data_IF_221902003170
#
_entry.id   IF_221902003170
#
_cell.length_a   1.000
_cell.length_b   1.000
_cell.length_c   1.000
_cell.angle_alpha   90.00
_cell.angle_beta   90.00
_cell.angle_gamma   90.00
#
_symmetry.space_group_name_H-M   'P 1'
#
loop_
_entity.id
_entity.type
_entity.pdbx_description
1 polymer ?
#
# COMPACT_ATOMS: atom_id res chain seq x y z
N UNK A 1 -10.05 -15.53 -6.42
CA UNK A 1 -9.74 -14.20 -8.10
C UNK A 1 -11.39 -13.62 -8.28
N UNK A 2 -10.96 -12.04 -8.03
CA UNK A 2 -12.15 -11.31 -8.16
C UNK A 2 -12.63 -10.84 -9.64
N UNK A 3 -13.92 -11.02 -10.58
CA UNK A 3 -13.83 -10.86 -11.36
C UNK A 3 -13.65 -9.79 -11.80
N UNK A 4 -12.65 -9.91 -13.45
CA UNK A 4 -12.83 -8.71 -14.06
C UNK A 4 -11.21 -7.62 -13.90
N UNK A 5 -10.73 -8.94 -13.02
CA UNK A 5 -9.23 -8.44 -12.35
C UNK A 5 -8.21 -9.79 -12.99
N UNK A 6 -7.29 -9.44 -13.97
CA UNK A 6 -6.38 -10.48 -14.04
C UNK A 6 -5.41 -10.38 -13.33
N UNK A 7 -4.62 -11.04 -12.80
CA UNK A 7 -3.48 -11.64 -11.98
C UNK A 7 -2.72 -12.69 -12.73
N UNK A 8 -0.87 -11.90 -12.95
CA UNK A 8 0.04 -12.61 -12.84
C UNK A 8 0.92 -12.83 -12.30
N UNK A 9 1.93 -13.77 -11.80
CA UNK A 9 2.59 -13.98 -10.63
C UNK A 9 4.07 -14.84 -11.22
N UNK A 10 5.40 -14.36 -10.62
CA UNK A 10 6.66 -14.95 -10.01
C UNK A 10 6.78 -15.41 -8.97
N UNK A 11 8.05 -15.77 -8.35
CA UNK A 11 8.59 -15.42 -7.44
C UNK A 11 9.11 -14.15 -6.96
N UNK A 12 9.23 -13.56 -8.04
CA UNK A 12 9.35 -11.96 -7.59
C UNK A 12 8.54 -10.45 -7.93
N UNK A 13 7.17 -11.22 -8.56
CA UNK A 13 6.66 -10.26 -9.46
C UNK A 13 5.21 -10.74 -9.15
N UNK A 14 4.60 -9.46 -8.78
CA UNK A 14 3.08 -9.99 -9.19
C UNK A 14 2.54 -8.34 -10.13
N UNK A 15 1.90 -8.60 -11.23
CA UNK A 15 0.70 -7.87 -11.79
C UNK A 15 -0.69 -7.89 -11.95
N UNK A 16 -1.42 -6.65 -11.46
CA UNK A 16 -3.06 -7.49 -11.24
C UNK A 16 -3.64 -6.08 -12.29
N UNK A 17 -4.15 -6.47 -13.43
CA UNK A 17 -4.45 -5.97 -13.84
C UNK A 17 -6.14 -5.75 -13.98
N UNK A 18 -6.56 -4.36 -13.69
CA UNK A 18 -7.84 -4.29 -13.19
C UNK A 18 -8.41 -3.66 -14.86
N UNK A 19 -9.27 -5.24 -15.23
CA UNK A 19 -9.76 -4.51 -16.72
C UNK A 19 -11.43 -4.39 -16.30
N UNK A 20 -12.10 -4.55 -15.29
CA UNK A 20 -13.50 -4.54 -15.50
C UNK A 20 -13.25 -3.67 -13.68
N UNK A 21 -14.52 -2.81 -13.60
CA UNK A 21 -14.53 -2.39 -12.39
C UNK A 21 -15.79 -3.23 -11.96
N UNK A 22 -15.70 -4.34 -11.52
CA UNK A 22 -17.00 -5.24 -11.05
C UNK A 22 -17.41 -4.76 -9.57
N UNK A 23 -19.13 -5.40 -9.53
CA UNK A 23 -19.98 -5.42 -8.20
C UNK A 23 -18.62 -6.11 -6.92
N UNK A 24 -18.20 -7.15 -7.60
CA UNK A 24 -17.14 -7.70 -6.67
C UNK A 24 -15.84 -6.78 -5.98
N UNK A 25 -15.33 -6.06 -6.95
CA UNK A 25 -14.63 -5.33 -6.14
C UNK A 25 -14.86 -4.13 -5.53
N UNK A 26 -16.39 -3.76 -5.96
CA UNK A 26 -16.80 -3.11 -5.27
C UNK A 26 -17.37 -3.43 -3.76
N UNK A 27 -17.33 -4.54 -4.02
CA UNK A 27 -17.69 -5.46 -2.24
C UNK A 27 -16.86 -4.97 -1.76
N UNK A 28 -15.39 -5.32 -2.23
CA UNK A 28 -14.06 -5.90 -1.81
C UNK A 28 -13.71 -4.46 -0.70
N UNK A 29 -14.32 -3.21 -1.83
CA UNK A 29 -13.64 -2.16 -1.39
C UNK A 29 -14.89 -1.60 -0.05
N UNK A 30 -15.76 -1.81 -0.20
CA UNK A 30 -16.81 -1.70 0.67
C UNK A 30 -16.76 -2.57 2.20
N UNK A 31 -16.32 -3.74 2.26
CA UNK A 31 -16.20 -4.45 3.67
C UNK A 31 -14.92 -3.87 4.17
N UNK A 32 -13.28 -3.74 3.56
CA UNK A 32 -12.40 -3.54 4.08
C UNK A 32 -12.16 -1.68 4.28
N UNK A 33 -12.58 -0.86 3.17
CA UNK A 33 -12.56 0.50 3.46
C UNK A 33 -12.64 1.03 5.23
N UNK A 34 -13.37 0.54 6.17
CA UNK A 34 -13.54 1.03 7.28
C UNK A 34 -12.21 0.24 7.91
N UNK A 35 -11.70 -0.95 7.91
CA UNK A 35 -10.57 -1.36 8.41
C UNK A 35 -9.09 -1.10 7.89
N UNK A 36 -9.34 -0.66 6.78
CA UNK A 36 -8.00 -0.46 6.11
C UNK A 36 -7.77 0.93 6.85
N UNK A 37 -9.03 1.84 6.80
CA UNK A 37 -8.41 3.55 7.70
C UNK A 37 -8.40 3.62 9.27
N UNK A 38 -9.04 2.34 9.99
CA UNK A 38 -8.73 2.72 11.19
C UNK A 38 -8.40 1.57 12.25
N UNK A 39 -8.32 0.58 11.87
CA UNK A 39 -7.57 -0.92 12.63
C UNK A 39 -8.77 -1.99 12.28
N UNK A 40 -8.70 -3.02 12.39
CA UNK A 40 -9.54 -4.58 12.37
C UNK A 40 -10.74 -3.73 13.78
N UNK A 41 -9.76 -4.12 14.71
CA UNK A 41 -10.25 -4.38 16.04
C UNK A 41 -11.56 -2.72 16.27
N UNK A 42 -11.03 -1.46 15.91
CA UNK A 42 -12.38 -0.68 15.99
C UNK A 42 -13.13 -1.01 14.87
N UNK A 43 -13.52 -1.69 14.04
CA UNK A 43 -14.37 -1.83 13.27
C UNK A 43 -15.51 -2.92 13.80
N UNK A 44 -14.49 -3.86 14.42
CA UNK A 44 -15.28 -5.21 15.10
C UNK A 44 -15.54 -4.61 16.81
N UNK A 45 -15.32 -3.69 17.29
CA UNK A 45 -15.79 -2.83 18.45
C UNK A 45 -16.75 -2.28 18.46
N UNK A 46 -17.38 -2.15 16.99
CA UNK A 46 -19.25 -1.47 16.53
C UNK A 46 -18.50 -0.11 16.89
N UNK A 47 -17.26 0.58 16.80
CA UNK A 47 -17.02 2.12 16.99
C UNK A 47 -17.40 2.85 15.68
N UNK A 48 -18.56 3.89 15.97
CA UNK A 48 -19.47 4.51 15.06
C UNK A 48 -18.20 5.49 14.32
N UNK A 49 -17.23 5.90 14.81
CA UNK A 49 -16.39 6.78 13.86
C UNK A 49 -15.62 5.41 13.02
N UNK A 50 -15.37 4.37 13.09
CA UNK A 50 -14.47 3.37 12.11
C UNK A 50 -16.07 2.80 11.54
N UNK A 51 -17.25 3.36 11.66
CA UNK A 51 -18.29 2.43 10.45
C UNK A 51 -18.01 2.90 8.70
N UNK A 52 -18.56 2.41 7.80
CA UNK A 52 -18.10 2.37 6.47
C UNK A 52 -18.72 3.57 6.41
N UNK A 53 -19.85 4.29 6.54
CA UNK A 53 -20.90 5.44 6.09
C UNK A 53 -19.86 6.71 6.76
N UNK A 54 -19.17 6.86 8.23
CA UNK A 54 -18.54 7.57 8.49
C UNK A 54 -16.74 7.61 8.01
N UNK A 55 -16.13 6.86 7.59
CA UNK A 55 -15.11 6.46 7.22
C UNK A 55 -14.62 7.13 5.63
N UNK A 56 -16.04 6.74 4.96
CA UNK A 56 -16.66 7.21 3.26
C UNK A 56 -16.70 8.56 3.55
N UNK A 57 -17.49 9.20 4.23
CA UNK A 57 -17.66 11.13 4.45
C UNK A 57 -16.43 11.38 4.92
N UNK A 58 -15.07 10.94 5.60
CA UNK A 58 -14.07 11.89 5.90
C UNK A 58 -13.10 11.47 4.96
N UNK A 59 -13.13 10.45 4.42
CA UNK A 59 -12.02 9.47 3.24
C UNK A 59 -12.24 10.98 1.90
N UNK A 60 -13.65 11.22 1.61
CA UNK A 60 -13.93 12.25 0.74
C UNK A 60 -14.06 13.48 0.94
N UNK A 61 -14.03 14.04 2.21
CA UNK A 61 -13.84 15.07 2.83
C UNK A 61 -12.41 15.56 2.59
N UNK A 62 -11.31 14.65 2.85
CA UNK A 62 -10.31 14.67 3.11
C UNK A 62 -9.97 14.74 1.28
N UNK A 63 -10.06 13.83 0.34
CA UNK A 63 -9.69 13.48 -0.77
C UNK A 63 -10.26 14.99 -1.77
N UNK A 64 -11.30 15.60 -1.82
CA UNK A 64 -12.06 16.95 -2.04
C UNK A 64 -11.12 17.82 -1.94
N UNK A 65 -10.00 18.03 -0.66
CA UNK A 65 -9.34 19.36 -0.66
C UNK A 65 -7.73 18.93 -1.24
N UNK A 66 -7.25 18.35 -1.84
CA UNK A 66 -6.21 17.92 -2.17
C UNK A 66 -5.97 17.66 -3.54
N UNK A 67 -4.87 18.26 -4.08
CA UNK A 67 -4.44 17.99 -5.60
C UNK A 67 -4.91 16.71 -6.48
N UNK A 68 -5.15 17.06 -8.02
CA UNK A 68 -4.86 15.83 -8.58
C UNK A 68 -4.19 14.57 -8.19
N UNK A 69 -2.93 14.98 -8.39
CA UNK A 69 -1.85 13.80 -8.20
C UNK A 69 -1.83 13.24 -6.98
N UNK A 70 -2.54 14.25 -5.69
CA UNK A 70 -2.59 13.46 -4.36
C UNK A 70 -3.66 12.67 -4.37
N UNK A 71 -4.64 12.98 -4.97
CA UNK A 71 -5.63 12.29 -5.03
C UNK A 71 -5.46 10.88 -5.87
N UNK A 72 -4.90 11.26 -6.96
CA UNK A 72 -4.46 9.56 -7.82
C UNK A 72 -4.07 8.88 -6.78
N UNK A 73 -2.76 9.40 -6.25
CA UNK A 73 -1.84 8.83 -4.79
C UNK A 73 -2.87 8.37 -3.78
N UNK A 74 -3.84 8.92 -3.41
CA UNK A 74 -5.14 8.03 -1.99
C UNK A 74 -5.49 7.10 -2.87
N UNK A 75 -5.91 6.99 -3.92
CA UNK A 75 -6.51 5.91 -4.64
C UNK A 75 -5.88 4.60 -5.13
N UNK A 76 -4.74 5.05 -5.36
CA UNK A 76 -3.39 4.01 -5.75
C UNK A 76 -3.11 3.28 -4.46
N UNK A 77 -2.89 4.20 -3.07
CA UNK A 77 -3.03 3.53 -2.05
C UNK A 77 -3.92 2.57 -0.98
N UNK A 78 -5.16 3.26 -1.09
CA UNK A 78 -6.06 2.11 -1.24
C UNK A 78 -6.21 1.10 -2.37
N UNK A 79 -6.16 1.23 -3.25
CA UNK A 79 -6.25 -0.45 -4.12
C UNK A 79 -4.81 -1.40 -3.84
N UNK A 80 -3.96 -0.63 -3.14
CA UNK A 80 -2.91 -1.02 -2.69
C UNK A 80 -3.34 -1.77 -1.84
N UNK A 81 -3.86 -1.66 -0.36
CA UNK A 81 -4.51 -2.20 0.72
C UNK A 81 -5.26 -3.18 0.05
N UNK A 82 -5.96 -2.97 -0.70
CA UNK A 82 -6.99 -4.20 -0.82
C UNK A 82 -6.50 -5.42 -2.23
N UNK A 83 -5.52 -4.82 -2.72
CA UNK A 83 -5.09 -6.32 -3.56
C UNK A 83 -4.26 -6.63 -3.20
N UNK A 84 -3.38 -6.28 -2.41
CA UNK A 84 -2.39 -6.80 -1.68
C UNK A 84 -2.71 -8.04 -0.74
N UNK A 85 -3.79 -7.60 0.24
CA UNK A 85 -3.91 -8.23 1.71
C UNK A 85 -5.01 -9.38 0.89
N UNK A 86 -5.46 -9.19 -0.61
CA UNK A 86 -6.45 -10.56 -1.37
C UNK A 86 -5.62 -11.06 -1.74
N UNK A 87 -4.42 -10.67 -2.40
CA UNK A 87 -3.56 -11.66 -2.95
C UNK A 87 -2.72 -12.40 -2.18
N UNK A 88 -2.33 -11.89 -1.28
CA UNK A 88 -1.78 -12.35 -0.18
C UNK A 88 -2.42 -12.35 1.26
N UNK A 89 -3.48 -13.23 1.66
CA UNK A 89 -3.95 -13.53 2.84
C UNK A 89 -3.65 -13.39 3.85
N UNK A 90 -2.43 -14.82 4.19
CA UNK A 90 -1.19 -14.24 4.98
C UNK A 90 -0.84 -13.35 5.52
N UNK A 91 -1.17 -12.07 4.90
CA UNK A 91 -0.40 -11.04 5.12
C UNK A 91 -1.21 -10.11 5.77
N UNK A 92 -0.69 -9.76 6.98
CA UNK A 92 -1.36 -8.39 7.95
C UNK A 92 -0.68 -7.29 7.87
N UNK A 93 -2.14 -6.55 7.74
CA UNK A 93 -1.27 -4.57 7.82
C UNK A 93 -1.37 -4.38 9.11
N UNK A 94 0.02 -3.54 9.35
CA UNK A 94 0.14 -3.15 11.00
C UNK A 94 0.11 -1.72 10.75
N UNK A 95 -0.38 -1.09 10.24
CA UNK A 95 -0.39 0.12 10.10
C UNK A 95 -2.12 0.93 9.62
N UNK A 96 -2.86 1.70 10.39
CA UNK A 96 -3.94 2.11 9.55
C UNK A 96 -3.80 3.60 8.36
N UNK A 97 -4.73 3.22 7.80
CA UNK A 97 -4.47 4.35 6.02
C UNK A 97 -4.55 5.83 6.76
N UNK A 98 -5.61 6.08 7.62
CA UNK A 98 -5.56 7.28 8.22
C UNK A 98 -4.44 7.61 8.94
N UNK A 99 -3.85 8.49 8.83
CA UNK A 99 -2.96 9.09 10.21
C UNK A 99 -3.34 9.64 11.30
N UNK A 100 -3.24 9.49 12.53
CA UNK A 100 -3.82 10.23 13.66
C UNK A 100 -3.95 11.66 13.74
N UNK A 101 -2.85 12.27 13.30
CA UNK A 101 -2.78 13.99 13.97
C UNK A 101 -3.02 14.73 13.10
N UNK A 102 -2.94 15.15 12.27
CA UNK A 102 -3.19 15.88 10.83
C UNK A 102 -3.96 15.51 9.54
N UNK A 103 -4.92 16.28 9.32
CA UNK A 103 -5.54 15.71 8.04
C UNK A 103 -4.60 16.54 6.83
N UNK A 104 -3.25 15.79 6.95
CA UNK A 104 -1.32 16.05 6.05
C UNK A 104 -1.79 14.20 5.81
N UNK A 105 -1.11 14.39 4.65
CA UNK A 105 -0.82 13.04 3.88
C UNK A 105 0.77 12.80 3.64
N UNK A 106 1.17 11.82 4.43
CA UNK A 106 2.67 11.65 4.90
C UNK A 106 3.46 12.43 6.12
N UNK A 107 3.49 11.57 7.00
CA UNK A 107 4.30 11.49 7.90
C UNK A 107 4.82 9.88 8.26
N UNK A 108 4.72 8.82 7.61
CA UNK A 108 5.41 7.56 7.52
C UNK A 108 5.33 6.68 6.44
N UNK A 109 5.32 5.20 6.29
CA UNK A 109 5.74 4.53 5.63
C UNK A 109 4.29 4.54 4.94
N UNK A 110 3.61 4.13 3.58
CA UNK A 110 2.72 3.86 3.05
C UNK A 110 1.87 2.53 4.13
N UNK A 111 2.36 1.50 3.31
CA UNK A 111 1.86 -0.17 4.08
C UNK A 111 3.04 -0.24 4.96
N UNK A 112 2.57 -1.25 5.72
CA UNK A 112 3.58 -1.70 6.77
C UNK A 112 2.76 -3.42 6.83
N UNK A 113 3.70 -4.30 6.53
CA UNK A 113 2.47 -5.88 6.43
C UNK A 113 3.62 -6.73 7.37
N UNK A 114 2.73 -7.35 7.73
CA UNK A 114 3.66 -8.70 8.42
C UNK A 114 3.43 -10.06 7.60
N UNK A 115 4.03 -10.74 7.40
CA UNK A 115 3.85 -12.01 6.87
C UNK A 115 3.87 -12.79 7.51
N UNK A 116 2.61 -13.66 8.11
CA UNK A 116 2.51 -14.69 8.90
C UNK A 116 3.24 -16.19 8.56
N UNK A 117 3.07 -16.27 7.69
CA UNK A 117 3.75 -17.78 7.52
C UNK A 117 5.57 -17.54 7.40
N UNK A 118 6.48 -16.79 7.75
CA UNK A 118 7.89 -16.73 7.82
C UNK A 118 7.76 -15.86 9.15
N UNK A 119 7.05 -14.88 9.90
CA UNK A 119 7.12 -14.01 10.66
C UNK A 119 7.95 -12.79 10.44
N UNK A 120 7.85 -11.82 8.69
CA UNK A 120 8.71 -11.25 8.89
C UNK A 120 7.78 -9.73 8.00
N UNK A 121 8.46 -8.69 8.88
CA UNK A 121 7.75 -7.14 8.54
C UNK A 121 8.31 -6.70 7.35
N UNK A 122 7.63 -6.71 6.49
CA UNK A 122 7.92 -6.26 5.35
C UNK A 122 7.39 -5.03 4.92
N UNK A 123 8.19 -3.47 4.31
CA UNK A 123 7.97 -2.33 4.57
C UNK A 123 7.45 -1.92 2.92
N UNK A 124 5.86 -1.25 2.50
CA UNK A 124 5.40 -0.97 1.44
C UNK A 124 5.31 0.66 1.22
N UNK A 125 5.97 0.68 -0.22
CA UNK A 125 5.81 2.24 -0.73
C UNK A 125 5.73 2.29 -2.20
N UNK A 126 4.35 2.84 -2.01
CA UNK A 126 3.22 3.23 -3.20
C UNK A 126 3.64 3.98 -4.14
N UNK A 127 3.61 3.95 -5.53
CA UNK A 127 3.59 5.47 -6.67
C UNK A 127 3.15 5.14 -7.86
N UNK A 128 1.94 6.20 -7.50
CA UNK A 128 0.60 5.95 -8.51
C UNK A 128 0.90 6.91 -9.38
N UNK A 129 0.48 6.82 -11.28
CA UNK A 129 1.04 7.86 -12.23
C UNK A 129 0.33 7.54 -13.25
N UNK A 130 0.01 8.39 -14.42
CA UNK A 130 -0.28 7.77 -15.71
C UNK A 130 1.28 7.88 -16.52
N UNK A 131 0.88 7.09 -17.73
CA UNK A 131 2.07 6.65 -18.86
C UNK A 131 2.83 8.23 -19.60
N UNK A 132 1.47 8.75 -19.32
CA UNK A 132 2.19 9.73 -20.04
C UNK A 132 1.92 9.27 -21.95
N UNK A 133 3.08 9.73 -22.93
CA UNK A 133 3.07 9.02 -24.28
C UNK A 133 3.34 7.78 -24.10
N UNK A 134 4.12 7.42 -23.00
CA UNK A 134 4.61 5.91 -23.02
C UNK A 134 4.21 4.92 -22.77
N UNK A 135 4.61 3.49 -23.63
CA UNK A 135 3.93 1.92 -23.14
C UNK A 135 4.22 2.03 -21.95
N UNK A 136 3.04 1.02 -21.43
CA UNK A 136 2.94 0.60 -20.09
C UNK A 136 3.64 -0.04 -18.85
N UNK A 137 4.83 -0.90 -19.97
CA UNK A 137 5.86 -1.36 -19.13
C UNK A 137 7.19 -0.66 -18.94
N UNK A 138 7.36 0.43 -19.69
CA UNK A 138 8.05 2.22 -19.27
C UNK A 138 7.99 2.69 -18.29
N UNK A 139 6.49 2.90 -17.89
CA UNK A 139 5.81 3.88 -17.24
C UNK A 139 5.98 3.25 -15.58
N UNK A 140 5.34 1.67 -15.69
CA UNK A 140 5.52 0.70 -14.89
C UNK A 140 6.98 0.68 -14.10
N UNK A 141 7.77 0.38 -15.06
CA UNK A 141 9.43 0.71 -14.24
C UNK A 141 9.67 1.50 -13.86
N UNK A 142 9.42 2.53 -14.55
CA UNK A 142 9.38 4.27 -13.55
C UNK A 142 8.99 4.76 -12.16
N UNK A 143 7.78 4.25 -12.06
CA UNK A 143 6.93 3.80 -11.04
C UNK A 143 7.40 3.68 -9.94
N UNK A 144 8.13 1.97 -10.08
CA UNK A 144 8.83 0.75 -9.31
C UNK A 144 10.39 1.49 -9.21
N UNK A 145 10.48 2.45 -9.82
CA UNK A 145 12.00 3.04 -9.86
C UNK A 145 12.09 3.95 -8.55
N UNK A 146 10.91 5.02 -8.95
CA UNK A 146 10.45 5.80 -8.22
C UNK A 146 10.26 5.30 -6.59
N UNK A 147 9.52 4.20 -6.25
CA UNK A 147 9.30 3.93 -5.32
C UNK A 147 10.38 3.34 -4.37
N UNK A 148 11.26 2.51 -5.46
CA UNK A 148 12.93 1.88 -4.68
C UNK A 148 13.18 3.21 -3.95
N UNK A 149 14.01 4.25 -5.33
CA UNK A 149 14.51 5.45 -4.43
C UNK A 149 13.99 6.42 -3.32
N UNK A 150 12.80 6.53 -3.24
CA UNK A 150 11.82 7.02 -2.25
C UNK A 150 12.14 6.35 -0.69
N UNK A 151 11.83 5.22 -1.08
CA UNK A 151 12.12 3.95 0.64
C UNK A 151 13.27 3.68 0.53
N UNK A 152 14.29 3.83 -0.06
CA UNK A 152 15.69 3.66 0.38
C UNK A 152 16.18 4.96 1.04
N UNK A 153 16.00 5.75 0.35
CA UNK A 153 15.72 7.29 0.58
C UNK A 153 16.02 7.57 2.13
N UNK A 154 14.23 6.77 2.52
CA UNK A 154 13.76 6.80 3.94
C UNK A 154 14.36 6.11 4.93
N UNK A 155 14.77 4.64 4.17
CA UNK A 155 15.46 3.74 5.17
C UNK A 155 16.31 4.11 5.76
N UNK A 156 17.57 5.15 5.42
CA UNK A 156 18.72 5.19 5.28
C UNK A 156 18.48 6.79 6.13
N UNK A 157 17.52 7.27 6.46
CA UNK A 157 17.45 8.61 6.98
C UNK A 157 17.33 8.49 8.50
N UNK A 158 17.79 9.36 9.37
CA UNK A 158 18.07 9.20 10.84
C UNK A 158 16.34 9.91 11.35
N UNK A 159 15.28 9.99 10.53
CA UNK A 159 14.06 10.36 11.13
C UNK A 159 13.04 9.44 11.87
N UNK A 160 13.34 9.52 13.04
CA UNK A 160 13.04 8.62 14.27
C UNK A 160 11.34 8.83 14.49
N UNK A 161 11.04 9.78 14.49
CA UNK A 161 9.39 10.12 13.69
C UNK A 161 8.35 9.05 12.96
N UNK A 162 9.33 8.73 11.93
CA UNK A 162 8.86 7.56 10.60
C UNK A 162 8.18 6.33 11.65
N UNK A 163 9.30 6.09 12.33
CA UNK A 163 9.07 4.68 13.03
C UNK A 163 8.63 4.49 14.51
N UNK A 164 8.51 5.63 15.01
CA UNK A 164 7.76 6.06 16.66
C UNK A 164 6.06 6.40 15.65
N UNK A 165 5.63 7.06 14.42
CA UNK A 165 4.60 6.26 13.82
C UNK A 165 3.98 5.05 13.63
N UNK A 166 5.07 3.85 12.47
CA UNK A 166 4.51 2.70 12.41
C UNK A 166 4.85 2.31 14.09
N UNK A 167 5.18 2.10 15.01
CA UNK A 167 4.63 1.52 15.96
C UNK A 167 3.49 2.45 16.59
N UNK A 168 3.36 2.93 16.37
CA UNK A 168 1.88 3.66 17.11
C UNK A 168 0.60 3.36 16.37
N UNK A 169 0.80 3.15 15.01
CA UNK A 169 -0.03 2.91 14.23
C UNK A 169 -0.39 1.18 14.20
N UNK A 170 0.82 0.32 14.27
CA UNK A 170 0.66 -1.44 14.83
C UNK A 170 -0.39 -0.89 16.37
N UNK A 171 0.15 -0.63 17.19
CA UNK A 171 -0.66 -0.39 18.27
C UNK A 171 -2.09 -0.60 18.55
N UNK A 172 -2.56 0.22 17.13
CA UNK A 172 -3.98 0.54 16.66
C UNK A 172 -4.22 0.03 15.69
N UNK A 173 -4.13 -0.75 14.69
CA UNK A 173 -4.39 -1.82 13.91
C UNK A 173 -4.73 -3.12 14.14
N UNK A 174 -3.68 -3.61 15.13
CA UNK A 174 -4.00 -4.77 15.53
C UNK A 174 -4.49 -5.60 17.13
N UNK A 175 -5.22 -6.45 16.60
CA UNK A 175 -5.35 -7.17 18.16
C UNK A 175 -4.48 -7.48 19.03
N UNK A 176 -4.69 -7.39 20.46
CA UNK A 176 -3.29 -7.58 21.51
C UNK A 176 -3.42 -9.71 21.37
N UNK A 177 -2.27 -9.62 20.80
CA UNK A 177 -1.57 -11.23 20.72
C UNK A 177 -0.43 -11.14 20.49
N UNK A 178 0.02 -12.36 20.08
CA UNK A 178 1.63 -12.89 20.07
C UNK A 178 2.16 -11.90 18.59
N UNK A 179 1.32 -12.01 17.50
CA UNK A 179 1.54 -11.30 16.43
C UNK A 179 1.83 -9.78 16.54
N UNK A 180 1.00 -9.27 17.96
CA UNK A 180 1.31 -7.68 17.95
C UNK A 180 2.56 -7.70 18.15
N UNK A 181 2.77 -8.12 19.18
CA UNK A 181 4.14 -8.44 19.90
C UNK A 181 4.77 -8.03 19.20
N UNK A 182 5.18 -9.25 18.56
CA UNK A 182 6.42 -9.55 17.18
C UNK A 182 6.65 -8.25 16.59
N UNK A 183 5.84 -7.83 15.95
CA UNK A 183 5.33 -6.80 15.09
C UNK A 183 5.81 -5.57 15.96
N UNK A 184 5.41 -5.20 16.98
CA UNK A 184 5.93 -3.86 17.77
C UNK A 184 7.49 -4.00 18.01
N UNK A 185 8.17 -5.53 18.53
CA UNK A 185 9.54 -5.71 18.72
C UNK A 185 10.09 -5.26 17.63
N UNK A 186 9.79 -5.45 16.29
CA UNK A 186 10.53 -5.58 15.33
C UNK A 186 10.39 -3.77 14.79
N UNK A 187 9.85 -3.44 14.94
CA UNK A 187 9.57 -1.82 14.68
C UNK A 187 10.49 -1.30 15.73
N UNK A 188 10.08 -1.76 16.97
CA UNK A 188 11.24 -1.44 18.22
C UNK A 188 12.31 -1.30 17.83
N UNK A 189 13.37 -2.47 17.44
CA UNK A 189 14.76 -2.40 16.84
C UNK A 189 14.73 -1.66 16.02
N UNK A 190 14.07 -1.50 14.10
CA UNK A 190 14.31 -0.59 13.28
C UNK A 190 14.49 0.88 13.79
N UNK A 191 13.52 1.21 14.97
CA UNK A 191 13.76 2.71 15.70
C UNK A 191 15.15 2.80 16.43
N UNK A 192 15.30 2.17 17.03
CA UNK A 192 16.83 1.69 17.81
C UNK A 192 18.05 1.98 16.86
N UNK A 193 17.99 1.46 15.70
CA UNK A 193 18.85 1.20 14.62
C UNK A 193 19.07 3.28 14.18
N UNK A 194 17.71 3.41 14.13
CA UNK A 194 17.81 4.83 13.70
C UNK A 194 18.46 6.12 14.78
N UNK A 195 18.26 5.72 15.95
CA UNK A 195 18.38 6.50 17.48
C UNK A 195 19.69 5.89 17.49
N UNK A 196 20.70 5.20 17.11
CA UNK A 196 21.89 4.98 17.43
C UNK A 196 22.54 5.38 15.93
N UNK A 197 21.98 6.24 15.42
CA UNK A 197 22.72 6.70 14.05
C UNK A 197 22.93 6.12 12.79
N UNK A 198 22.92 4.53 13.12
CA UNK A 198 22.93 3.36 11.81
C UNK A 198 21.91 2.82 11.02
N UNK A 199 20.84 3.56 10.64
CA UNK A 199 19.94 3.24 9.70
C UNK A 199 20.58 2.41 8.49
N UNK A 200 20.08 1.01 8.16
CA UNK A 200 20.28 0.58 6.97
C UNK A 200 19.39 -0.11 6.24
N UNK A 201 19.29 0.40 5.01
CA UNK A 201 17.92 -0.60 4.59
C UNK A 201 18.28 -1.98 3.43
N UNK A 202 19.38 -2.10 3.47
CA UNK A 202 19.84 -3.56 3.01
C UNK A 202 19.86 -4.63 4.58
N UNK A 203 19.03 -4.26 5.90
CA UNK A 203 18.70 -5.07 6.71
C UNK A 203 17.18 -5.43 6.48
N UNK A 204 16.56 -4.57 5.60
CA UNK A 204 14.80 -4.36 5.89
C UNK A 204 14.58 -5.19 4.54
N UNK A 205 13.12 -5.74 4.38
CA UNK A 205 12.34 -6.30 3.42
C UNK A 205 11.35 -5.47 2.85
N UNK A 206 11.10 -5.15 1.60
CA UNK A 206 10.24 -4.66 1.09
C UNK A 206 9.34 -4.91 0.19
N UNK A 207 8.34 -4.38 -0.20
CA UNK A 207 7.48 -4.75 -1.64
C UNK A 207 7.16 -3.40 -1.88
N UNK A 208 7.60 -2.69 -3.10
CA UNK A 208 7.85 -1.66 -4.45
C UNK A 208 6.47 -2.03 -5.34
N UNK A 209 5.59 -0.91 -5.08
CA UNK A 209 4.05 -0.91 -5.72
C UNK A 209 4.23 -0.06 -6.59
N UNK A 210 3.66 -0.28 -7.88
CA UNK A 210 3.22 0.32 -8.62
C UNK A 210 1.81 0.51 -8.94
N UNK A 211 1.21 2.21 -9.39
CA UNK A 211 -0.48 1.78 -9.42
C UNK A 211 -0.48 2.87 -10.95
N UNK A 212 -0.56 2.03 -12.01
CA UNK A 212 -0.68 2.33 -13.42
C UNK A 212 -1.89 2.67 -14.29
N UNK A 213 -1.77 4.11 -13.83
CA UNK A 213 -3.67 5.02 -14.57
C UNK A 213 -3.18 4.74 -16.06
N UNK A 214 -3.44 3.33 -16.74
CA UNK A 214 -4.00 3.37 -17.96
C UNK A 214 -4.60 2.36 -18.53
N UNK A 215 -5.12 1.95 -19.90
CA UNK A 215 -6.29 1.13 -20.39
C UNK A 215 -5.02 0.11 -20.51
N UNK A 216 -5.99 -1.23 -20.25
CA UNK A 216 -5.52 -2.25 -20.13
C UNK A 216 -5.33 -3.02 -21.80
N UNK A 217 -5.13 -2.38 -22.65
CA UNK A 217 -5.28 -2.88 -24.10
C UNK A 217 -3.82 -2.75 -23.84
N UNK A 218 -3.05 -2.01 -23.62
CA UNK A 218 -1.28 -1.91 -23.40
C UNK A 218 -1.42 -2.13 -22.09
N UNK A 219 -1.25 -3.67 -21.78
CA UNK A 219 -1.13 -4.82 -20.75
C UNK A 219 0.42 -3.95 -20.18
N UNK A 220 0.70 -4.08 -18.97
CA UNK A 220 2.13 -3.87 -17.74
C UNK A 220 2.17 -5.62 -18.38
N UNK A 221 3.67 -6.04 -18.70
CA UNK A 221 3.78 -7.63 -18.66
C UNK A 221 4.33 -8.15 -17.58
N UNK A 222 4.12 -9.48 -17.26
CA UNK A 222 4.68 -9.95 -15.85
C UNK A 222 6.54 -10.21 -16.51
N UNK A 223 6.80 -10.68 -17.06
CA UNK A 223 8.03 -10.75 -17.24
C UNK A 223 9.37 -9.62 -17.56
N UNK A 224 8.17 -8.57 -18.01
CA UNK A 224 9.35 -6.87 -18.25
C UNK A 224 8.97 -6.76 -16.79
N UNK A 225 8.14 -7.42 -15.35
CA UNK A 225 7.93 -6.71 -14.79
C UNK A 225 8.82 -7.50 -13.26
N UNK A 226 9.31 -8.52 -13.64
CA UNK A 226 9.89 -9.70 -13.75
C UNK A 226 11.27 -9.13 -13.58
N UNK A 227 12.17 -9.31 -15.09
CA UNK A 227 12.88 -7.96 -15.38
C UNK A 227 13.34 -6.79 -14.36
N UNK A 228 12.61 -5.76 -14.10
CA UNK A 228 13.13 -4.95 -13.37
C UNK A 228 12.88 -5.56 -12.05
N UNK A 229 12.11 -6.35 -11.34
CA UNK A 229 12.33 -6.70 -10.02
C UNK A 229 14.06 -7.65 -9.71
N UNK A 230 14.33 -8.30 -10.38
CA UNK A 230 15.85 -8.71 -10.57
C UNK A 230 16.64 -7.77 -10.84
N UNK A 231 16.39 -6.94 -11.62
CA UNK A 231 17.52 -5.56 -11.49
C UNK A 231 17.57 -4.78 -10.22
N UNK A 232 16.31 -4.55 -9.38
CA UNK A 232 16.22 -3.93 -8.27
C UNK A 232 17.07 -4.90 -6.82
N UNK A 233 16.71 -6.10 -7.09
CA UNK A 233 17.64 -7.11 -6.09
C UNK A 233 19.07 -6.95 -6.35
N UNK A 234 19.58 -7.44 -7.31
CA UNK A 234 20.70 -6.85 -7.67
C UNK A 234 21.39 -5.62 -7.73
N UNK A 235 20.98 -4.54 -6.92
CA UNK A 235 21.16 -3.44 -6.92
C UNK A 235 21.64 -3.69 -5.17
N UNK A 236 21.37 -4.77 -4.36
CA UNK A 236 21.61 -5.08 -3.24
C UNK A 236 21.15 -4.02 -2.12
N UNK A 237 20.11 -3.27 -2.33
CA UNK A 237 19.38 -1.88 -1.66
C UNK A 237 18.64 -2.38 -0.24
N UNK A 238 18.16 -3.83 -0.26
CA UNK A 238 17.59 -4.40 0.47
C UNK A 238 17.69 -5.62 0.57
N UNK A 239 17.79 -6.18 1.79
CA UNK A 239 17.40 -7.83 2.06
C UNK A 239 16.80 -8.27 1.72
N UNK A 240 15.71 -8.38 1.02
CA UNK A 240 14.37 -8.67 -0.16
C UNK A 240 13.84 -7.85 -0.39
N UNK A 241 13.77 -8.14 -1.65
CA UNK A 241 12.70 -7.20 -2.10
C UNK A 241 11.49 -7.83 -3.65
N UNK A 242 10.41 -7.49 -3.31
CA UNK A 242 9.37 -8.33 -4.46
C UNK A 242 8.47 -6.99 -5.33
N UNK A 243 8.14 -7.01 -6.25
CA UNK A 243 7.57 -6.03 -6.92
C UNK A 243 5.31 -6.12 -6.91
N UNK A 244 4.71 -4.99 -6.74
CA UNK A 244 3.62 -5.55 -6.76
C UNK A 244 3.13 -4.36 -7.53
N UNK A 245 2.77 -4.35 -9.01
CA UNK A 245 2.10 -3.59 -10.02
C UNK A 245 0.60 -3.77 -10.17
N UNK A 246 -0.37 -2.43 -10.22
CA UNK A 246 -1.41 -2.19 -10.48
C UNK A 246 -1.65 -1.66 -11.90
N UNK A 247 -2.33 -2.65 -12.85
CA UNK A 247 -2.39 -1.69 -13.56
C UNK A 247 -3.92 -1.29 -13.80
N UNK A 248 -4.47 0.04 -13.92
CA UNK A 248 -6.06 0.39 -13.75
C UNK A 248 -6.38 1.36 -15.11
N UNK A 249 -7.50 1.81 -15.77
CA UNK A 249 -7.87 2.75 -16.94
C UNK A 249 -7.81 3.97 -16.23
N UNK A 250 -8.53 4.25 -15.45
CA UNK A 250 -8.86 5.38 -14.33
C UNK A 250 -8.82 5.39 -13.25
N UNK A 251 -8.51 6.00 -11.97
CA UNK A 251 -8.91 6.14 -10.92
C UNK A 251 -10.47 6.83 -10.65
N UNK A 252 -10.88 7.59 -11.36
CA UNK A 252 -12.05 8.54 -11.23
C UNK A 252 -13.39 7.28 -11.20
N UNK A 253 -13.58 6.33 -11.85
CA UNK A 253 -14.43 4.87 -11.38
C UNK A 253 -14.66 4.67 -9.91
N UNK A 254 -13.10 4.81 -9.32
CA UNK A 254 -13.36 4.36 -7.74
C UNK A 254 -14.38 5.41 -7.30
N UNK A 255 -13.61 7.06 -7.81
CA UNK A 255 -13.97 7.66 -6.91
C UNK A 255 -15.52 8.21 -7.24
N UNK A 256 -15.94 7.70 -8.01
CA UNK A 256 -17.29 7.98 -8.56
C UNK A 256 -18.20 6.73 -7.45
N UNK A 257 -17.71 5.43 -7.67
CA UNK A 257 -18.52 4.69 -6.65
C UNK A 257 -18.48 4.89 -5.25
N UNK A 258 -17.50 5.46 -4.74
CA UNK A 258 -17.39 6.42 -3.08
C UNK A 258 -18.16 7.49 -3.31
N UNK A 259 -18.38 8.04 -4.26
CA UNK A 259 -19.48 9.40 -3.91
C UNK A 259 -20.41 8.68 -4.28
N UNK A 260 -21.01 7.86 -4.98
CA UNK A 260 -21.89 7.23 -4.96
C UNK A 260 -22.35 6.20 -3.76
N UNK A 261 -21.88 5.92 -2.94
CA UNK A 261 -22.44 5.14 -1.93
C UNK A 261 -22.50 6.52 -0.94
N UNK A 262 -21.78 7.37 -0.72
CA UNK A 262 -21.93 8.43 0.21
C UNK A 262 -23.23 9.48 0.16
N UNK A 263 -23.88 9.21 -1.08
CA UNK A 263 -24.73 9.86 -1.51
C UNK A 263 -26.65 8.99 -1.09
N UNK A 264 -26.64 7.73 -0.61
CA UNK A 264 -27.31 6.89 -0.63
C UNK A 264 -27.53 6.54 1.21
#
# INVERSE_FOLDING_TARGET
MIAGITTENTELATVCRIEIFTDELKAEIRNRLAAICHGKDKVEAGSIIASYRETLKVFLDIYAKKSEDTRKGMIGELLTHILLLKEFPDYESANPYFNMEEASIKKGFDLIVFDQTCNELKIVEVKSGGAGPHGSDRANKALLNTAKNDLKGRLNDNKIHIWMNAINGAKIALSDGKIKNEINRILEECYMEVADKSPDSKSKRVILVSVLYKTCADPISIDATHEKAEKIINEELFKEAIVFSIQKETWEHIVAFLEQEAAE
#
